data_IF_693488375021
#
_entry.id   IF_693488375021
#
_cell.length_a   1.000
_cell.length_b   1.000
_cell.length_c   1.000
_cell.angle_alpha   90.00
_cell.angle_beta   90.00
_cell.angle_gamma   90.00
#
_symmetry.space_group_name_H-M   'P 1'
#
loop_
_entity.id
_entity.type
_entity.pdbx_description
1 polymer ?
#
# COMPACT_ATOMS: atom_id res chain seq x y z
N UNK A 1 1.50 -22.79 -14.63
CA UNK A 1 2.04 -22.81 -13.41
C UNK A 1 2.02 -21.89 -12.57
N UNK A 2 1.48 -21.79 -11.40
CA UNK A 2 1.46 -20.53 -10.30
C UNK A 2 2.86 -19.98 -10.07
N UNK A 3 3.25 -19.02 -10.37
CA UNK A 3 4.54 -18.47 -9.77
C UNK A 3 4.48 -18.22 -8.61
N UNK A 4 5.64 -18.07 -8.08
CA UNK A 4 5.90 -18.22 -6.52
C UNK A 4 5.48 -16.54 -6.41
N UNK A 5 5.35 -16.00 -5.21
CA UNK A 5 5.27 -14.76 -4.56
C UNK A 5 6.60 -13.60 -5.09
N UNK A 6 7.63 -14.59 -4.69
CA UNK A 6 9.21 -13.99 -4.73
C UNK A 6 9.55 -13.83 -6.21
N UNK A 7 9.05 -14.75 -7.14
CA UNK A 7 9.07 -14.60 -8.44
C UNK A 7 8.22 -13.21 -9.07
N UNK A 8 6.91 -13.42 -9.05
CA UNK A 8 6.28 -12.15 -9.10
C UNK A 8 6.65 -10.85 -8.96
N UNK A 9 6.60 -10.87 -7.39
CA UNK A 9 7.37 -9.34 -7.02
C UNK A 9 8.83 -9.35 -7.80
N UNK A 10 9.50 -10.38 -7.68
CA UNK A 10 10.76 -10.43 -8.24
C UNK A 10 11.32 -9.36 -9.99
N UNK A 11 9.88 -10.20 -10.61
CA UNK A 11 9.66 -9.82 -11.96
C UNK A 11 9.22 -7.92 -12.19
N UNK A 12 8.51 -7.84 -11.25
CA UNK A 12 7.76 -6.08 -11.11
C UNK A 12 8.79 -5.22 -10.66
N UNK A 13 9.54 -5.55 -9.74
CA UNK A 13 10.84 -4.84 -9.12
C UNK A 13 12.09 -4.70 -10.33
N UNK A 14 12.05 -5.95 -10.99
CA UNK A 14 12.76 -5.70 -12.46
C UNK A 14 12.21 -4.64 -13.38
N UNK A 15 11.22 -4.92 -13.59
CA UNK A 15 10.51 -3.80 -15.14
C UNK A 15 10.05 -2.82 -14.05
N UNK A 16 10.10 -2.58 -12.80
CA UNK A 16 10.05 -1.22 -12.24
C UNK A 16 11.30 -0.22 -12.32
N UNK A 17 12.41 -1.16 -12.37
CA UNK A 17 13.90 -0.44 -12.04
C UNK A 17 14.19 0.31 -13.39
N UNK A 18 13.89 -0.77 -14.63
CA UNK A 18 13.80 -0.79 -15.88
C UNK A 18 13.02 0.22 -16.75
N UNK A 19 12.08 0.29 -15.88
CA UNK A 19 10.95 1.33 -17.10
C UNK A 19 10.19 2.77 -16.67
N UNK A 20 10.15 2.14 -14.97
CA UNK A 20 9.50 3.15 -14.59
C UNK A 20 10.19 5.10 -14.54
N UNK A 21 9.11 5.99 -14.07
CA UNK A 21 9.75 7.59 -13.99
C UNK A 21 10.52 7.81 -12.84
N UNK A 22 9.92 7.14 -11.87
CA UNK A 22 10.21 7.06 -10.51
C UNK A 22 10.63 5.65 -9.66
N UNK A 23 11.31 5.00 -10.15
CA UNK A 23 11.58 3.79 -9.83
C UNK A 23 11.58 3.64 -7.92
N UNK A 24 11.92 4.48 -7.20
CA UNK A 24 11.66 3.88 -6.14
C UNK A 24 10.52 4.56 -5.63
N UNK A 25 9.37 5.12 -5.98
CA UNK A 25 8.02 5.43 -5.76
C UNK A 25 7.24 3.98 -6.17
N UNK A 26 7.67 3.37 -6.97
CA UNK A 26 6.77 2.22 -7.91
C UNK A 26 7.10 0.88 -7.46
N UNK A 27 8.75 0.96 -6.43
CA UNK A 27 9.57 -0.10 -6.14
C UNK A 27 8.28 0.23 -4.28
N UNK A 28 8.82 0.81 -3.77
CA UNK A 28 7.76 0.95 -2.64
C UNK A 28 6.44 1.08 -2.62
N UNK A 29 5.54 1.47 -3.72
CA UNK A 29 4.28 1.30 -3.60
C UNK A 29 4.01 -0.74 -4.16
N UNK A 30 4.56 -1.00 -4.86
CA UNK A 30 4.55 -2.51 -5.42
C UNK A 30 4.58 -3.39 -3.84
N UNK A 31 6.30 -3.11 -2.97
CA UNK A 31 6.73 -4.05 -2.02
C UNK A 31 5.38 -3.09 -0.83
N UNK A 32 4.98 -2.38 -0.74
CA UNK A 32 3.72 -2.14 0.20
C UNK A 32 2.63 -2.43 0.03
N UNK A 33 2.00 -2.87 -1.13
CA UNK A 33 0.71 -3.37 -1.63
C UNK A 33 0.94 -4.80 -1.19
N UNK A 34 1.96 -5.68 -1.87
CA UNK A 34 2.02 -6.88 -1.42
C UNK A 34 2.56 -7.41 -0.29
N UNK A 35 3.63 -6.38 0.87
CA UNK A 35 3.68 -6.79 2.13
C UNK A 35 2.37 -6.26 3.09
N UNK A 36 1.78 -5.60 2.92
CA UNK A 36 0.61 -4.93 4.43
C UNK A 36 -1.27 -5.46 3.65
N UNK A 37 -1.21 -6.04 2.61
CA UNK A 37 -2.78 -6.31 1.55
C UNK A 37 -3.62 -4.82 1.71
N UNK A 38 -2.82 -3.98 2.02
CA UNK A 38 -3.83 -2.92 1.60
C UNK A 38 -4.60 -2.88 0.29
N UNK A 39 -5.52 -1.91 0.57
CA UNK A 39 -6.82 -1.86 -0.68
C UNK A 39 -5.80 -0.54 -1.32
N UNK A 40 -6.41 -0.53 -2.48
CA UNK A 40 -6.03 1.01 -3.53
C UNK A 40 -6.71 2.03 -2.73
N UNK A 41 -7.43 2.33 -2.36
CA UNK A 41 -8.21 3.65 -1.63
C UNK A 41 -7.09 3.91 -0.25
N UNK A 42 -7.07 2.78 0.67
CA UNK A 42 -6.03 2.69 2.01
C UNK A 42 -4.67 3.22 1.99
N UNK A 43 -4.27 2.75 0.41
CA UNK A 43 -2.38 2.97 0.26
C UNK A 43 -2.73 4.23 -0.48
N UNK A 44 -3.35 5.03 -1.17
CA UNK A 44 -3.47 6.14 -1.19
C UNK A 44 -3.76 7.33 0.04
N UNK A 45 -4.49 5.99 0.99
CA UNK A 45 -4.55 7.32 1.82
C UNK A 45 -3.57 7.39 3.15
N UNK A 46 -2.88 6.15 3.00
CA UNK A 46 -2.02 6.27 4.46
C UNK A 46 -0.92 7.52 4.43
N UNK A 47 -0.46 8.35 5.58
CA UNK A 47 -0.11 8.85 5.85
C UNK A 47 1.55 8.86 6.37
N UNK A 48 2.05 10.07 6.04
CA UNK A 48 3.74 10.30 7.22
C UNK A 48 3.42 9.64 8.17
N UNK A 49 2.40 10.35 9.12
CA UNK A 49 2.65 9.41 10.30
C UNK A 49 1.59 8.29 10.98
N UNK A 50 1.33 7.93 9.47
CA UNK A 50 0.40 6.26 9.87
C UNK A 50 2.30 5.58 9.70
N UNK A 51 3.10 5.87 9.07
CA UNK A 51 4.80 5.24 9.01
C UNK A 51 5.75 5.44 9.72
N UNK A 52 5.72 6.85 9.78
CA UNK A 52 6.39 7.27 11.23
C UNK A 52 6.22 7.86 12.40
N UNK A 53 6.66 7.76 13.47
CA UNK A 53 6.74 8.71 14.94
C UNK A 53 7.25 10.06 14.33
N UNK A 54 7.34 10.81 15.61
CA UNK A 54 7.24 12.58 14.89
C UNK A 54 9.46 12.25 15.46
N UNK A 55 9.94 11.80 16.02
CA UNK A 55 11.48 11.36 16.06
C UNK A 55 11.81 10.86 14.64
N UNK A 56 10.88 10.80 13.93
CA UNK A 56 11.10 9.91 12.59
C UNK A 56 11.65 8.60 12.29
N UNK A 57 11.55 7.93 13.20
CA UNK A 57 11.78 6.29 13.68
C UNK A 57 10.14 5.67 12.63
N UNK A 58 10.41 4.41 12.41
CA UNK A 58 9.36 3.70 11.58
C UNK A 58 8.72 2.79 12.98
N UNK A 59 7.31 3.52 12.60
CA UNK A 59 6.24 2.58 13.67
C UNK A 59 6.10 0.91 13.61
N UNK A 60 5.84 0.79 14.29
CA UNK A 60 5.52 -1.22 14.83
C UNK A 60 3.76 -1.71 14.06
N UNK A 61 3.67 -0.52 14.32
CA UNK A 61 2.02 -0.58 13.98
C UNK A 61 1.36 0.87 13.95
N UNK A 62 0.44 0.86 12.68
CA UNK A 62 -0.53 1.87 12.94
C UNK A 62 -1.90 1.40 12.31
N UNK A 63 -2.62 1.78 12.19
CA UNK A 63 -4.11 1.62 11.79
C UNK A 63 -4.42 2.40 10.37
N UNK A 64 -5.39 1.62 9.74
CA UNK A 64 -6.04 1.99 8.57
C UNK A 64 -7.71 2.89 8.85
N UNK A 65 -7.79 3.71 8.77
CA UNK A 65 -8.88 4.84 9.34
C UNK A 65 -9.79 3.80 8.71
N UNK A 66 -11.16 4.23 9.54
CA UNK A 66 -12.61 3.40 9.33
C UNK A 66 -13.07 4.27 8.08
N UNK A 67 -12.83 5.43 7.65
CA UNK A 67 -13.64 6.12 6.50
C UNK A 67 -12.98 5.89 5.12
N UNK A 68 -11.86 4.93 5.18
CA UNK A 68 -11.03 4.35 3.90
C UNK A 68 -10.95 2.86 4.08
N UNK A 69 -11.53 2.24 5.21
CA UNK A 69 -11.78 0.82 5.22
C UNK A 69 -12.47 0.32 4.05
N UNK A 70 -11.66 -1.14 3.63
CA UNK A 70 -12.68 -1.62 2.88
C UNK A 70 -13.93 -1.97 3.62
N UNK A 71 -14.31 -2.03 4.94
CA UNK A 71 -15.46 -2.62 5.43
C UNK A 71 -15.72 -1.94 6.60
N UNK A 72 -15.37 -0.39 6.50
CA UNK A 72 -15.77 0.41 7.50
C UNK A 72 -15.82 0.72 8.81
N UNK A 73 -14.55 -0.48 9.05
CA UNK A 73 -14.26 -0.88 10.31
C UNK A 73 -12.27 -0.22 10.50
N UNK A 74 -11.89 0.44 11.76
CA UNK A 74 -10.58 0.34 11.98
C UNK A 74 -9.70 -1.27 11.81
N UNK A 75 -8.90 -1.56 11.15
CA UNK A 75 -7.62 -2.56 11.45
C UNK A 75 -6.51 -2.22 11.47
N UNK A 76 -5.42 -3.00 11.82
CA UNK A 76 -4.35 -2.54 12.19
C UNK A 76 -3.70 -2.74 10.78
N UNK A 77 -2.16 -2.17 11.06
CA UNK A 77 -1.30 -2.18 9.91
C UNK A 77 -0.51 -2.19 10.23
N UNK A 78 0.67 -3.39 9.92
CA UNK A 78 1.92 -3.52 10.53
C UNK A 78 3.23 -3.75 9.63
N UNK A 79 4.07 -2.71 10.11
CA UNK A 79 5.43 -2.50 9.65
C UNK A 79 6.49 -2.91 10.15
N UNK A 80 6.10 -3.97 9.64
CA UNK A 80 7.48 -5.36 10.02
C UNK A 80 8.09 -6.02 9.35
N UNK A 81 8.21 -6.02 7.98
CA UNK A 81 8.49 -6.39 6.72
C UNK A 81 10.09 -5.26 6.18
N UNK A 82 10.74 -5.99 6.45
CA UNK A 82 11.95 -5.60 6.41
C UNK A 82 12.00 -4.87 4.82
N UNK A 83 11.38 -5.41 3.74
CA UNK A 83 11.52 -5.11 2.59
C UNK A 83 10.88 -4.00 2.00
N UNK A 84 9.41 -3.90 2.94
CA UNK A 84 8.54 -2.57 2.80
C UNK A 84 9.57 -1.76 3.43
N UNK A 85 9.87 -1.54 4.19
CA UNK A 85 10.47 -0.32 5.42
C UNK A 85 11.77 0.11 4.31
N UNK A 86 12.58 -0.50 3.90
CA UNK A 86 13.89 -0.48 3.23
C UNK A 86 13.68 0.12 1.93
N UNK A 87 12.31 -0.12 1.22
CA UNK A 87 12.02 0.55 0.51
C UNK A 87 11.49 2.00 0.32
N UNK A 88 10.34 2.00 1.37
CA UNK A 88 9.60 3.35 1.72
C UNK A 88 10.99 4.36 2.40
N UNK A 89 11.76 3.50 3.18
CA UNK A 89 12.96 4.41 3.31
C UNK A 89 13.79 5.75 2.05
N UNK A 90 13.96 4.49 1.05
CA UNK A 90 14.54 4.96 -0.10
C UNK A 90 13.61 6.31 -1.05
N UNK A 91 12.32 5.97 -0.95
CA UNK A 91 11.06 6.54 -1.57
C UNK A 91 11.27 8.08 -0.54
N UNK A 92 10.79 8.02 0.84
CA UNK A 92 10.85 9.07 1.31
C UNK A 92 11.88 9.75 1.33
N UNK A 93 13.41 9.32 1.25
CA UNK A 93 14.18 10.12 0.80
C UNK A 93 14.61 10.79 -0.46
N UNK A 94 14.16 10.20 -1.43
CA UNK A 94 13.96 10.62 -2.50
C UNK A 94 12.67 12.12 -2.54
N UNK A 95 11.41 11.60 -1.96
CA UNK A 95 10.74 13.22 -1.88
C UNK A 95 11.45 14.03 -1.02
N UNK A 96 12.15 13.88 -0.63
CA UNK A 96 12.75 15.04 0.24
C UNK A 96 13.66 15.76 -0.77
N UNK A 97 14.42 15.08 -1.43
CA UNK A 97 15.15 15.62 -2.53
C UNK A 97 14.61 16.77 -3.66
N UNK A 98 13.64 15.48 -4.04
CA UNK A 98 12.50 16.24 -4.73
C UNK A 98 11.43 17.58 -4.34
N UNK A 99 12.07 17.71 -3.01
CA UNK A 99 10.86 18.47 -2.40
C UNK A 99 9.51 18.46 -1.91
N UNK A 100 8.75 17.32 -2.16
CA UNK A 100 7.96 16.38 -2.17
C UNK A 100 6.80 16.69 -1.36
N UNK A 101 6.22 17.34 -0.82
CA UNK A 101 5.63 17.49 0.86
C UNK A 101 6.53 17.74 1.89
N UNK A 102 7.44 18.56 1.75
CA UNK A 102 8.38 18.68 2.31
C UNK A 102 7.99 19.81 3.44
N UNK A 103 8.34 19.86 5.19
CA UNK A 103 7.56 21.17 5.95
C UNK A 103 8.73 21.58 6.19
N UNK A 104 8.69 22.92 6.68
CA UNK A 104 9.80 23.93 7.30
C UNK A 104 10.25 23.69 8.58
N UNK A 105 9.34 22.82 9.33
CA UNK A 105 9.94 21.07 10.78
C UNK A 105 11.02 20.63 10.37
N UNK A 106 12.33 21.15 10.22
CA UNK A 106 13.52 19.90 10.04
C UNK A 106 13.37 18.98 11.01
N UNK A 107 12.74 19.22 12.11
CA UNK A 107 13.26 18.01 13.11
C UNK A 107 12.39 16.78 13.20
N UNK A 108 10.95 17.09 13.07
CA UNK A 108 9.76 15.92 12.91
C UNK A 108 9.94 15.36 11.63
N UNK A 109 9.73 13.83 12.08
CA UNK A 109 8.94 13.14 10.72
C UNK A 109 9.97 13.13 9.50
N UNK A 110 11.13 13.26 9.73
CA UNK A 110 12.35 12.95 8.93
C UNK A 110 12.43 14.80 7.42
N UNK A 111 11.24 15.63 7.96
CA UNK A 111 11.05 16.42 7.49
C UNK A 111 10.17 16.33 6.51
N UNK A 112 9.26 15.62 6.73
CA UNK A 112 8.14 15.53 6.14
C UNK A 112 6.91 16.06 6.71
N UNK A 113 5.37 16.38 5.88
CA UNK A 113 4.55 16.87 6.46
C UNK A 113 3.47 15.78 7.21
N UNK A 114 3.15 15.46 8.18
CA UNK A 114 2.60 14.10 9.10
C UNK A 114 1.60 13.54 8.61
N UNK A 115 0.57 14.51 8.01
CA UNK A 115 -0.90 14.63 7.71
C UNK A 115 -0.71 14.48 5.87
N UNK A 116 0.27 14.31 5.30
CA UNK A 116 0.77 14.29 3.88
C UNK A 116 0.59 12.84 3.62
N UNK A 117 0.09 12.42 2.26
CA UNK A 117 0.25 10.84 1.83
C UNK A 117 1.84 10.63 1.72
N UNK A 118 1.91 9.54 2.03
CA UNK A 118 2.87 8.74 1.83
C UNK A 118 3.32 8.32 -0.28
N UNK A 119 2.23 8.39 -0.78
CA UNK A 119 2.68 8.27 -1.75
C UNK A 119 1.82 9.33 -2.78
N UNK A 120 2.87 10.34 -3.54
CA UNK A 120 2.20 10.95 -4.57
C UNK A 120 2.37 10.31 -6.04
N UNK A 121 1.54 11.64 -7.13
CA UNK A 121 2.25 11.22 -8.60
C UNK A 121 3.13 11.66 -8.72
N UNK A 122 3.41 11.75 -10.13
CA UNK A 122 4.97 12.08 -10.49
C UNK A 122 4.71 14.03 -10.12
N UNK A 123 3.43 14.36 -10.08
CA UNK A 123 4.11 15.78 -10.38
C UNK A 123 3.93 16.05 -8.49
N UNK A 124 3.67 15.38 -7.62
CA UNK A 124 4.40 15.30 -5.98
C UNK A 124 2.99 15.63 -5.12
N UNK A 125 1.64 15.52 -5.94
CA UNK A 125 0.46 15.51 -5.83
C UNK A 125 0.27 14.38 -4.70
N UNK A 126 -1.17 14.39 -3.72
CA UNK A 126 -1.57 13.17 -3.33
C UNK A 126 -2.60 12.39 -4.45
N UNK A 127 -2.71 10.93 -4.61
CA UNK A 127 -4.02 10.55 -5.29
C UNK A 127 -5.43 10.91 -5.28
N UNK A 128 -6.20 11.51 -6.26
CA UNK A 128 -6.98 11.87 -5.81
C UNK A 128 -8.36 10.46 -5.50
N UNK A 129 -9.29 11.28 -4.17
CA UNK A 129 -10.21 9.97 -3.66
C UNK A 129 -11.66 10.57 -4.85
N UNK A 130 -12.40 9.93 -5.39
CA UNK A 130 -13.61 10.15 -5.34
C UNK A 130 -14.41 9.52 -4.29
N UNK A 131 -15.14 10.29 -4.06
CA UNK A 131 -16.80 10.00 -3.06
C UNK A 131 -17.79 9.57 -3.33
N UNK A 132 -18.51 8.40 -3.30
CA UNK A 132 -19.50 7.77 -3.73
C UNK A 132 -20.51 7.90 -2.18
N UNK A 133 -21.41 8.55 -2.75
CA UNK A 133 -22.99 7.83 -1.39
C UNK A 133 -23.20 6.35 -1.98
N UNK A 134 -23.71 5.28 -1.16
CA UNK A 134 -24.19 4.88 -1.43
C UNK A 134 -25.58 4.96 -1.12
N UNK A 135 -26.69 3.98 -1.50
CA UNK A 135 -28.07 4.12 -0.96
C UNK A 135 -28.39 3.80 0.26
N UNK A 136 -27.67 3.24 1.35
CA UNK A 136 -27.79 3.83 2.86
C UNK A 136 -27.62 4.58 3.31
N UNK A 137 -26.72 5.70 2.52
CA UNK A 137 -26.36 6.47 3.40
C UNK A 137 -24.55 6.83 3.35
N UNK A 138 -23.93 5.50 3.32
CA UNK A 138 -22.69 4.94 3.81
C UNK A 138 -22.04 6.08 2.59
N UNK A 139 -20.81 6.86 3.26
CA UNK A 139 -19.66 7.11 2.03
C UNK A 139 -18.78 6.16 1.65
N UNK A 140 -18.65 5.87 0.47
CA UNK A 140 -17.42 5.10 0.08
C UNK A 140 -16.57 5.99 -0.89
N UNK A 141 -15.52 5.17 -0.47
CA UNK A 141 -13.98 5.90 -1.47
C UNK A 141 -13.58 5.23 -2.38
N UNK A 142 -13.03 5.76 -3.44
CA UNK A 142 -12.01 5.05 -4.78
C UNK A 142 -11.35 5.91 -5.35
N UNK A 143 -9.99 5.37 -5.32
CA UNK A 143 -8.89 5.80 -6.44
C UNK A 143 -9.15 5.01 -7.64
N UNK A 144 -9.31 5.96 -8.66
CA UNK A 144 -9.34 4.90 -10.14
C UNK A 144 -7.82 5.29 -10.24
N UNK A 145 -7.31 6.24 -10.28
CA UNK A 145 -6.17 7.12 -10.90
C UNK A 145 -4.86 5.36 -10.56
N UNK A 146 -4.83 6.02 -9.04
CA UNK A 146 -4.06 4.53 -8.39
C UNK A 146 -4.11 3.50 -8.95
N UNK A 147 -5.59 2.62 -9.04
CA UNK A 147 -5.56 1.42 -9.45
C UNK A 147 -5.18 1.22 -10.55
N UNK A 148 -5.46 2.31 -11.63
CA UNK A 148 -5.07 1.89 -12.76
C UNK A 148 -3.60 1.99 -13.34
N UNK A 149 -2.92 2.89 -12.46
CA UNK A 149 -1.46 2.89 -12.50
C UNK A 149 -0.94 1.35 -12.26
N UNK A 150 -1.34 0.60 -10.58
CA UNK A 150 -1.07 -0.59 -10.11
C UNK A 150 -1.24 -1.40 -11.58
N UNK A 151 -2.50 -1.59 -12.06
CA UNK A 151 -2.33 -2.47 -13.30
C UNK A 151 -1.42 -2.28 -14.22
N UNK A 152 -1.25 -0.86 -14.43
CA UNK A 152 -0.14 -0.90 -15.36
C UNK A 152 1.35 -1.10 -15.32
N UNK A 153 1.83 -0.88 -14.06
CA UNK A 153 2.98 -1.48 -13.12
C UNK A 153 2.94 -2.56 -13.73
N UNK A 154 2.03 -4.04 -13.27
CA UNK A 154 1.84 -5.32 -13.25
C UNK A 154 2.17 -5.49 -15.24
N UNK A 155 1.46 -5.19 -15.76
CA UNK A 155 1.26 -5.30 -17.44
C UNK A 155 2.86 -4.72 -18.24
N UNK A 156 3.54 -3.55 -17.34
CA UNK A 156 4.60 -3.56 -18.28
C UNK A 156 5.75 -4.84 -17.70
N UNK A 157 5.27 -5.53 -15.96
CA UNK A 157 6.03 -6.53 -16.11
C UNK A 157 5.99 -8.34 -16.66
N UNK A 158 4.82 -8.01 -17.32
CA UNK A 158 3.68 -8.91 -18.20
C UNK A 158 3.04 -9.98 -17.76
N UNK A 159 2.56 -9.06 -16.38
CA UNK A 159 1.75 -9.99 -15.96
C UNK A 159 0.35 -9.24 -15.69
N UNK A 160 -0.26 -9.95 -16.89
CA UNK A 160 -1.80 -9.73 -17.53
C UNK A 160 -2.73 -10.01 -16.63
N UNK A 161 -3.45 -9.56 -16.19
CA UNK A 161 -4.53 -9.78 -15.49
C UNK A 161 -4.24 -9.41 -13.71
N UNK A 162 -2.88 -8.64 -13.33
CA UNK A 162 -2.42 -8.31 -12.43
C UNK A 162 -2.94 -6.69 -11.82
N UNK A 163 -3.42 -6.68 -10.57
CA UNK A 163 -3.95 -5.86 -10.09
C UNK A 163 -4.06 -5.86 -8.57
N UNK A 164 -4.00 -4.57 -7.61
CA UNK A 164 -4.13 -4.79 -6.10
C UNK A 164 -4.86 -5.75 -5.73
N UNK A 165 -5.60 -6.38 -5.76
CA UNK A 165 -6.92 -7.85 -5.97
C UNK A 165 -5.94 -8.65 -5.84
N UNK A 166 -5.22 -8.67 -6.93
CA UNK A 166 -3.96 -10.21 -6.55
C UNK A 166 -2.97 -9.66 -6.20
N UNK A 167 -2.29 -8.65 -5.70
CA UNK A 167 -1.70 -8.57 -4.50
C UNK A 167 -2.11 -8.81 -3.26
N UNK A 168 -3.55 -8.68 -2.90
CA UNK A 168 -4.20 -9.10 -1.62
C UNK A 168 -4.37 -10.61 -1.69
N UNK A 169 -4.71 -11.25 -2.88
CA UNK A 169 -5.51 -12.18 -2.89
C UNK A 169 -3.56 -13.09 -2.41
N UNK A 170 -2.22 -12.38 -3.25
CA UNK A 170 -1.28 -13.20 -3.39
C UNK A 170 -0.98 -12.78 -1.71
N UNK A 171 -0.75 -11.93 -0.87
CA UNK A 171 -0.45 -11.94 0.72
C UNK A 171 -1.16 -13.01 1.75
N UNK A 172 -2.71 -13.17 1.15
CA UNK A 172 -3.24 -14.13 1.82
C UNK A 172 -3.16 -15.64 2.03
N UNK A 173 -2.22 -15.90 0.71
CA UNK A 173 -2.21 -17.37 -0.11
C UNK A 173 -0.79 -17.30 0.34
N UNK A 174 0.04 -16.47 1.19
CA UNK A 174 1.27 -16.70 1.46
C UNK A 174 1.12 -16.74 2.91
N UNK A 175 0.35 -15.57 4.03
CA UNK A 175 0.51 -16.01 5.65
C UNK A 175 -0.34 -17.25 5.64
N UNK A 176 -1.56 -17.78 5.03
CA UNK A 176 -1.56 -19.36 4.72
C UNK A 176 -0.84 -20.53 4.87
N UNK A 177 -0.05 -20.08 4.07
CA UNK A 177 0.96 -21.03 3.62
C UNK A 177 1.97 -21.36 4.57
N UNK A 178 2.67 -20.05 5.50
CA UNK A 178 3.27 -19.55 6.34
C UNK A 178 2.34 -20.54 7.82
N UNK A 179 1.12 -20.80 7.87
CA UNK A 179 0.91 -21.83 8.76
C UNK A 179 0.33 -20.94 9.73
N UNK A 180 -0.48 -19.36 9.43
CA UNK A 180 -1.16 -18.07 10.05
C UNK A 180 -3.05 -18.63 9.85
N UNK A 181 -3.08 -18.50 11.06
CA UNK A 181 -4.84 -18.59 11.07
C UNK A 181 -5.60 -17.75 10.07
N UNK A 182 -6.65 -18.56 9.95
CA UNK A 182 -7.49 -17.89 8.68
C UNK A 182 -8.65 -16.47 9.07
N UNK A 183 -8.78 -16.67 10.52
CA UNK A 183 -9.48 -15.55 11.11
C UNK A 183 -8.39 -14.57 11.72
N UNK A 184 -7.05 -14.73 12.00
CA UNK A 184 -6.17 -13.66 11.91
C UNK A 184 -5.96 -12.66 10.36
N UNK A 185 -5.34 -13.75 9.50
CA UNK A 185 -5.94 -13.42 8.15
C UNK A 185 -7.12 -12.22 7.72
N UNK A 186 -8.39 -12.63 8.39
CA UNK A 186 -9.03 -11.79 7.67
C UNK A 186 -9.34 -10.69 8.60
N UNK A 187 -8.93 -10.72 9.60
CA UNK A 187 -8.77 -9.62 10.36
C UNK A 187 -7.59 -8.24 9.92
N UNK A 188 -6.64 -8.78 9.47
CA UNK A 188 -5.31 -8.38 8.60
C UNK A 188 -6.34 -7.61 6.69
N UNK A 189 -6.88 -8.20 6.49
CA UNK A 189 -7.21 -7.93 5.46
C UNK A 189 -8.58 -7.56 5.09
N UNK A 190 -9.37 -6.73 6.45
CA UNK A 190 -10.60 -6.15 6.55
C UNK A 190 -11.84 -7.06 6.05
N UNK A 191 -11.43 -8.52 6.21
CA UNK A 191 -13.02 -9.09 5.87
C UNK A 191 -13.72 -9.19 6.73
N UNK A 192 -15.15 -8.95 6.78
CA UNK A 192 -16.27 -9.16 7.96
C UNK A 192 -16.44 -10.73 8.08
N UNK A 193 -15.99 -11.64 7.19
CA UNK A 193 -16.16 -13.27 7.27
C UNK A 193 -14.82 -13.78 6.91
N UNK A 194 -15.09 -14.62 7.27
CA UNK A 194 -13.82 -15.52 7.23
C UNK A 194 -13.97 -16.40 5.94
N UNK A 195 -15.27 -16.83 5.92
CA UNK A 195 -15.51 -17.69 4.56
C UNK A 195 -14.89 -16.80 3.25
N UNK A 196 -14.84 -15.35 3.49
CA UNK A 196 -14.28 -14.73 2.41
C UNK A 196 -12.76 -14.86 1.95
N UNK A 197 -12.17 -14.81 2.93
CA UNK A 197 -10.64 -15.10 3.46
C UNK A 197 -10.68 -16.96 2.93
N UNK A 198 -11.07 -18.06 3.29
CA UNK A 198 -10.91 -19.07 2.60
C UNK A 198 -11.25 -19.16 1.49
N UNK A 199 -11.63 -18.38 0.45
CA UNK A 199 -11.91 -18.55 -0.79
C UNK A 199 -10.79 -17.64 -1.69
N UNK A 200 -9.87 -17.00 -0.97
CA UNK A 200 -8.65 -16.39 -1.38
C UNK A 200 -7.38 -17.65 -1.36
N UNK A 201 -7.55 -18.39 -0.52
CA UNK A 201 -6.33 -19.50 -0.11
C UNK A 201 -6.76 -20.85 -0.71
#
# INVERSE_FOLDING_TARGET
IAMSWSTVVGYMLKATAACSRVPERDTALLLTLYGTALGITELASITISNYLNADGSVKRESAVRVDVAHNGEERPLYWSNKRVVAALDVYLEWRLQQKHGATVKKGAYRGLDPAGAIFLTEAGQPYALTRRSLPSGVLSYSCNTLGAYITKLHSNAGIEGGSAQSARRTFAVKQHRQGRDLVHIAAILGHKSVSTTKRLV
#
